data_IF_503168637430
#
_entry.id   IF_503168637430
#
_cell.length_a   1.000
_cell.length_b   1.000
_cell.length_c   1.000
_cell.angle_alpha   90.00
_cell.angle_beta   90.00
_cell.angle_gamma   90.00
#
_symmetry.space_group_name_H-M   'P 1'
#
loop_
_entity.id
_entity.type
_entity.pdbx_description
1 polymer ?
#
# COMPACT_ATOMS: atom_id res chain seq x y z
N UNK A 1 19.26 -0.65 0.42
CA UNK A 1 17.94 -0.83 0.56
C UNK A 1 17.24 0.41 0.27
N UNK A 2 15.93 0.42 0.22
CA UNK A 2 15.05 1.80 0.45
C UNK A 2 15.24 2.73 1.85
N UNK A 3 15.30 4.01 1.94
CA UNK A 3 15.51 4.11 3.23
C UNK A 3 14.15 4.50 3.79
N UNK A 4 13.82 4.31 5.08
CA UNK A 4 12.25 4.66 5.50
C UNK A 4 12.70 4.60 7.33
N UNK A 5 12.97 5.81 7.29
CA UNK A 5 13.07 6.20 8.18
C UNK A 5 12.77 5.73 9.44
N UNK A 6 11.74 5.25 9.91
CA UNK A 6 10.87 4.84 10.96
C UNK A 6 11.81 3.53 11.45
N UNK A 7 12.03 2.75 10.17
CA UNK A 7 12.64 1.68 10.71
C UNK A 7 13.77 1.18 11.30
N UNK A 8 14.78 2.67 11.42
CA UNK A 8 15.90 3.37 12.05
C UNK A 8 15.48 4.32 13.42
N UNK A 9 14.77 4.44 13.31
CA UNK A 9 13.99 5.35 14.83
C UNK A 9 13.70 4.53 16.33
N UNK A 10 14.61 4.60 17.10
CA UNK A 10 14.87 3.84 18.44
C UNK A 10 13.16 4.37 18.86
N UNK A 11 12.64 5.42 18.63
CA UNK A 11 11.12 5.28 19.44
C UNK A 11 9.93 4.37 18.66
N UNK A 12 10.38 3.68 17.97
CA UNK A 12 8.92 2.71 17.25
C UNK A 12 9.64 1.63 17.35
N UNK A 13 9.02 0.48 17.45
CA UNK A 13 8.84 -0.94 17.85
C UNK A 13 8.80 -1.32 16.37
N UNK A 14 9.64 -2.30 15.43
CA UNK A 14 9.77 -2.56 14.23
C UNK A 14 9.33 -4.02 14.12
N UNK A 15 8.26 -4.62 13.47
CA UNK A 15 8.02 -5.62 13.36
C UNK A 15 7.92 -6.22 12.35
N UNK A 16 8.34 -7.61 11.94
CA UNK A 16 7.96 -7.99 10.30
C UNK A 16 7.12 -9.43 10.03
N UNK A 17 6.37 -8.82 8.71
CA UNK A 17 5.53 -9.60 8.76
C UNK A 17 5.70 -10.84 7.24
N UNK A 18 5.10 -11.38 7.02
CA UNK A 18 5.53 -12.62 5.88
C UNK A 18 6.02 -13.15 5.52
N UNK A 19 7.21 -13.83 4.79
CA UNK A 19 6.72 -13.32 3.47
C UNK A 19 5.27 -14.11 3.24
N UNK A 20 4.55 -13.19 2.07
CA UNK A 20 3.31 -13.90 1.98
C UNK A 20 3.11 -14.14 -0.09
N UNK A 21 3.62 -15.08 -0.20
CA UNK A 21 3.43 -15.59 -1.66
C UNK A 21 1.82 -15.04 -2.12
N UNK A 22 2.14 -14.86 -3.07
CA UNK A 22 0.84 -14.90 -4.20
C UNK A 22 0.57 -14.49 -5.56
N UNK A 23 0.28 -15.16 -6.26
CA UNK A 23 -0.04 -15.16 -7.76
C UNK A 23 -0.35 -14.33 -8.14
N UNK A 24 0.33 -13.18 -8.05
CA UNK A 24 0.57 -11.68 -8.97
C UNK A 24 1.81 -11.44 -9.38
N UNK A 25 1.92 -10.10 -10.44
CA UNK A 25 3.24 -9.60 -10.39
C UNK A 25 3.64 -8.54 -9.71
N UNK A 26 4.69 -8.14 -9.58
CA UNK A 26 5.34 -7.32 -8.47
C UNK A 26 4.36 -6.01 -8.77
N UNK A 27 4.18 -5.43 -9.93
CA UNK A 27 3.50 -4.10 -9.94
C UNK A 27 2.25 -4.25 -9.37
N UNK A 28 1.21 -5.28 -9.32
CA UNK A 28 -0.09 -5.51 -8.67
C UNK A 28 0.07 -5.35 -7.69
N UNK A 29 0.93 -5.95 -6.91
CA UNK A 29 0.83 -5.80 -5.30
C UNK A 29 1.33 -4.75 -4.52
N UNK A 30 2.15 -4.20 -5.26
CA UNK A 30 2.66 -2.36 -4.94
C UNK A 30 1.30 -1.34 -5.14
N UNK A 31 0.54 -1.79 -6.70
CA UNK A 31 -0.47 -0.71 -6.72
C UNK A 31 -1.66 -1.18 -5.63
N UNK A 32 -1.67 -2.51 -5.22
CA UNK A 32 -2.49 -2.28 -4.08
C UNK A 32 -2.59 -1.96 -2.91
N UNK A 33 -1.28 -2.02 -2.68
CA UNK A 33 -0.66 -1.22 -1.70
C UNK A 33 -0.82 0.30 -1.39
N UNK A 34 -0.80 0.68 -2.80
CA UNK A 34 -0.46 2.45 -2.77
C UNK A 34 -2.39 2.91 -2.94
N UNK A 35 -3.11 1.77 -3.17
CA UNK A 35 -4.67 2.29 -3.13
C UNK A 35 -5.04 2.20 -2.27
N UNK A 36 -5.72 3.36 -1.73
CA UNK A 36 -6.42 3.83 -0.63
C UNK A 36 -8.12 3.21 -0.83
N UNK A 37 -8.46 3.53 -1.95
CA UNK A 37 -9.86 2.84 -2.36
C UNK A 37 -10.81 2.07 -2.46
N UNK A 38 -9.72 1.13 -1.85
CA UNK A 38 -10.21 -0.85 -1.92
C UNK A 38 -10.83 -0.82 -0.39
N UNK A 39 -10.22 0.42 0.94
CA UNK A 39 -10.56 0.18 2.09
C UNK A 39 -11.93 -0.34 2.60
N UNK A 40 -12.37 0.67 2.05
CA UNK A 40 -13.98 0.19 2.62
C UNK A 40 -14.77 -1.20 1.67
N UNK A 41 -13.97 -1.46 0.88
CA UNK A 41 -14.96 -2.99 0.14
C UNK A 41 -14.17 -4.00 0.64
N UNK A 42 -13.01 -4.14 0.32
CA UNK A 42 -11.86 -5.14 1.38
C UNK A 42 -12.18 -5.72 2.77
N UNK A 43 -11.48 -4.59 3.28
CA UNK A 43 -11.35 -4.21 4.55
C UNK A 43 -12.17 -3.84 5.39
N UNK A 44 -13.76 -3.81 4.82
CA UNK A 44 -15.13 -3.03 5.60
C UNK A 44 -14.81 -3.54 7.49
N UNK A 45 -15.32 -2.33 8.02
CA UNK A 45 -14.98 -2.62 9.30
C UNK A 45 -13.73 -2.78 10.23
N UNK A 46 -12.30 -2.58 9.36
CA UNK A 46 -11.32 -2.40 9.96
C UNK A 46 -10.51 -1.43 9.34
N UNK A 47 -10.29 -1.37 7.89
CA UNK A 47 -9.30 0.16 6.95
C UNK A 47 -10.58 0.68 6.43
N UNK A 48 -11.73 0.42 6.61
CA UNK A 48 -12.63 1.34 5.71
C UNK A 48 -14.28 0.60 6.21
N UNK A 49 -15.55 1.97 5.77
CA UNK A 49 -16.62 1.74 5.84
C UNK A 49 -17.08 2.06 5.01
N UNK A 50 -17.78 0.95 3.75
CA UNK A 50 -18.96 1.01 2.62
C UNK A 50 -19.76 2.25 2.97
N UNK A 51 -20.35 2.62 4.29
CA UNK A 51 -20.97 4.00 4.26
C UNK A 51 -20.20 5.24 4.04
N UNK A 52 -18.85 5.37 3.69
CA UNK A 52 -18.00 6.62 3.86
C UNK A 52 -17.00 6.08 2.81
N UNK A 53 -16.92 5.75 1.51
CA UNK A 53 -16.19 5.38 0.60
C UNK A 53 -15.38 6.10 0.00
N UNK A 54 -15.45 7.42 0.13
CA UNK A 54 -15.06 8.60 -0.07
C UNK A 54 -13.90 9.06 -0.08
N UNK A 55 -12.55 9.31 -0.93
CA UNK A 55 -11.33 9.66 -0.61
C UNK A 55 -11.36 11.05 -0.99
N UNK A 56 -10.78 12.00 0.08
CA UNK A 56 -10.01 13.27 -0.15
C UNK A 56 -9.09 13.29 -1.67
N UNK A 57 -9.31 14.63 -1.78
CA UNK A 57 -8.35 15.35 -2.80
C UNK A 57 -6.94 15.45 -1.99
N UNK A 58 -5.61 14.87 -2.39
CA UNK A 58 -4.56 14.36 -2.43
C UNK A 58 -3.56 14.94 -3.29
N UNK A 59 -2.41 15.23 -2.74
CA UNK A 59 -1.09 15.28 -3.88
C UNK A 59 0.06 14.49 -3.75
N UNK A 60 0.04 14.60 -5.50
CA UNK A 60 1.47 13.51 -6.15
C UNK A 60 2.47 14.20 -6.56
N UNK A 61 3.58 13.92 -6.45
CA UNK A 61 4.73 14.57 -6.97
C UNK A 61 5.68 13.01 -7.58
N UNK A 62 6.58 13.45 -8.37
CA UNK A 62 7.11 12.37 -8.69
C UNK A 62 8.44 12.97 -9.21
N UNK A 63 9.40 12.42 -8.98
CA UNK A 63 10.85 12.72 -9.61
C UNK A 63 11.61 11.22 -9.77
N UNK A 64 13.20 11.69 -10.28
CA UNK A 64 13.94 11.07 -9.94
C UNK A 64 14.39 9.48 -8.94
N UNK A 65 13.59 10.02 -7.77
CA UNK A 65 13.81 9.34 -6.38
C UNK A 65 11.95 8.34 -6.09
N UNK A 66 11.72 8.12 -6.94
CA UNK A 66 10.24 7.78 -6.78
C UNK A 66 8.79 8.87 -6.82
N UNK A 67 8.16 8.06 -6.34
CA UNK A 67 6.50 9.19 -5.73
C UNK A 67 6.33 9.01 -4.82
N UNK A 68 6.11 10.40 -4.47
CA UNK A 68 5.70 10.74 -2.92
C UNK A 68 3.58 11.49 -2.99
N UNK A 69 2.94 10.59 -2.23
CA UNK A 69 1.87 11.22 -2.26
C UNK A 69 1.57 11.76 -1.15
N UNK A 70 0.98 12.92 -0.43
CA UNK A 70 0.87 13.71 1.15
C UNK A 70 -0.78 14.06 0.93
N UNK A 71 -0.75 14.07 2.00
CA UNK A 71 -2.38 14.78 2.32
C UNK A 71 -3.28 13.94 2.34
N UNK A 72 -3.09 12.16 1.55
CA UNK A 72 -4.04 10.93 1.64
C UNK A 72 -5.15 10.77 2.71
N UNK A 73 -6.68 11.43 3.22
CA UNK A 73 -7.24 11.35 4.04
C UNK A 73 -7.68 10.00 4.04
N UNK A 74 -8.42 9.33 4.99
CA UNK A 74 -8.93 8.55 4.91
C UNK A 74 -10.19 7.90 6.33
N UNK A 75 -11.45 8.02 6.74
CA UNK A 75 -11.96 7.49 7.47
C UNK A 75 -11.89 6.33 7.80
N UNK A 76 -11.37 5.88 9.21
CA UNK A 76 -11.17 4.37 9.57
C UNK A 76 -12.36 4.08 10.40
N UNK A 77 -12.57 2.94 10.72
CA UNK A 77 -13.75 2.98 11.83
C UNK A 77 -12.74 2.44 12.82
N UNK A 78 -11.70 2.12 12.95
CA UNK A 78 -10.90 2.06 14.01
C UNK A 78 -9.47 1.78 13.96
N UNK A 79 -8.93 2.83 13.77
CA UNK A 79 -7.57 2.68 13.17
C UNK A 79 -6.93 2.45 14.08
N UNK A 80 -6.71 2.61 14.72
CA UNK A 80 -5.58 2.44 16.26
C UNK A 80 -6.23 0.97 17.08
N UNK A 81 -6.71 0.27 17.02
CA UNK A 81 -7.59 -0.84 17.09
C UNK A 81 -8.06 -0.09 18.69
N UNK A 82 -8.93 0.71 19.49
CA UNK A 82 -9.21 1.34 20.22
C UNK A 82 -10.79 1.44 19.84
N UNK A 83 -11.72 0.52 19.43
CA UNK A 83 -13.06 0.61 19.03
C UNK A 83 -13.87 2.50 18.44
N UNK A 84 -13.07 3.55 18.34
CA UNK A 84 -12.68 4.83 18.29
C UNK A 84 -12.66 4.90 16.31
N UNK A 85 -13.59 5.53 15.99
CA UNK A 85 -13.46 5.82 14.30
C UNK A 85 -12.89 6.86 14.35
N UNK A 86 -11.74 7.46 13.23
CA UNK A 86 -11.26 8.31 12.81
C UNK A 86 -10.67 8.94 11.77
N UNK A 87 -10.51 10.03 11.18
CA UNK A 87 -10.11 10.22 10.00
C UNK A 87 -8.52 10.64 9.93
N UNK A 88 -7.69 9.28 9.20
CA UNK A 88 -6.22 9.49 9.83
C UNK A 88 -5.53 9.92 8.38
N UNK A 89 -4.23 10.37 8.32
CA UNK A 89 -3.75 10.71 7.11
C UNK A 89 -2.48 10.18 6.81
N UNK A 90 -1.95 9.98 5.50
CA UNK A 90 -1.22 9.05 5.16
C UNK A 90 -0.48 10.10 4.08
N UNK A 91 0.84 9.66 4.50
CA UNK A 91 1.84 9.86 3.54
C UNK A 91 2.44 8.42 2.94
N UNK A 92 2.48 8.35 1.51
CA UNK A 92 3.05 7.29 0.49
C UNK A 92 4.34 7.56 -0.29
N UNK A 93 5.15 6.62 -0.12
CA UNK A 93 6.46 6.62 -1.16
C UNK A 93 6.81 5.70 -1.78
N UNK A 94 6.76 5.91 -3.23
CA UNK A 94 7.39 4.41 -3.70
C UNK A 94 8.97 4.66 -3.71
N UNK A 95 10.13 4.14 -3.58
CA UNK A 95 11.02 3.86 -3.34
C UNK A 95 12.07 3.51 -4.25
N UNK A 96 11.32 2.55 -5.40
CA UNK A 96 11.96 1.91 -5.90
C UNK A 96 10.80 0.59 -6.55
N UNK A 97 10.95 0.19 -7.75
CA UNK A 97 9.61 -0.73 -8.39
C UNK A 97 8.78 -1.33 -7.85
N UNK A 98 9.48 -2.16 -7.13
CA UNK A 98 9.22 -3.03 -6.12
C UNK A 98 9.00 -2.79 -4.91
N UNK A 99 9.10 -1.54 -4.19
CA UNK A 99 8.90 -1.15 -3.06
C UNK A 99 8.35 -0.06 -2.36
N UNK A 100 7.48 0.12 -1.29
CA UNK A 100 6.71 1.18 -0.84
C UNK A 100 6.61 1.27 0.19
N UNK A 101 6.66 2.24 0.78
CA UNK A 101 6.12 2.60 2.24
C UNK A 101 4.59 3.53 2.37
N UNK A 102 4.52 3.61 3.39
CA UNK A 102 3.60 4.40 4.10
C UNK A 102 3.73 4.94 5.67
N UNK A 103 3.40 6.15 5.91
CA UNK A 103 3.44 6.48 6.97
C UNK A 103 1.91 7.17 7.72
N UNK A 104 0.97 6.84 8.84
CA UNK A 104 -0.26 7.17 9.13
C UNK A 104 0.23 8.34 10.44
N UNK A 105 -0.39 9.24 9.72
CA UNK A 105 0.29 10.48 10.67
C UNK A 105 -0.79 10.59 12.16
N UNK A 106 -0.03 10.69 13.29
CA UNK A 106 -0.77 10.63 14.51
C UNK A 106 -0.34 10.57 16.03
N UNK A 107 -1.16 11.01 17.02
CA UNK A 107 -0.25 10.43 18.29
C UNK A 107 0.10 9.58 18.29
N UNK A 108 -0.39 8.64 17.81
CA UNK A 108 -0.17 6.86 17.13
C UNK A 108 0.16 7.14 15.99
N UNK A 109 1.85 7.17 16.07
CA UNK A 109 2.25 7.08 14.76
C UNK A 109 2.56 5.47 14.03
N UNK A 110 1.87 5.25 12.63
CA UNK A 110 2.17 3.85 12.60
C UNK A 110 3.05 3.70 10.85
N UNK A 111 3.87 3.04 10.94
CA UNK A 111 4.59 3.01 9.56
C UNK A 111 4.59 1.46 8.85
N UNK A 112 4.93 1.18 7.78
CA UNK A 112 4.57 0.15 6.80
C UNK A 112 5.47 0.15 5.76
N UNK A 113 6.88 -0.48 5.49
CA UNK A 113 7.75 -0.15 4.47
C UNK A 113 7.10 -2.29 3.77
N UNK A 114 6.22 -1.79 2.56
CA UNK A 114 6.46 -3.14 2.06
C UNK A 114 7.74 -3.42 0.54
N UNK A 115 8.33 -4.37 0.26
CA UNK A 115 9.10 -5.19 -0.45
C UNK A 115 8.91 -6.25 -0.95
N UNK A 116 8.87 -6.18 -2.24
CA UNK A 116 8.17 -7.64 -3.53
C UNK A 116 9.64 -8.15 -3.94
N UNK A 117 9.59 -9.35 -3.68
CA UNK A 117 10.24 -10.21 -3.94
C UNK A 117 9.79 -10.96 -5.42
N UNK A 118 9.76 -10.73 -6.53
CA UNK A 118 9.40 -11.46 -7.57
C UNK A 118 10.12 -12.92 -8.29
N UNK A 119 9.19 -13.72 -8.49
CA UNK A 119 9.85 -15.40 -8.63
C UNK A 119 9.92 -15.74 -9.97
N UNK A 120 8.34 -15.29 -10.84
CA UNK A 120 8.12 -15.27 -12.12
C UNK A 120 7.14 -13.99 -13.04
N UNK A 121 7.40 -13.91 -13.85
CA UNK A 121 6.17 -12.60 -14.18
C UNK A 121 4.63 -12.06 -13.34
N UNK A 122 4.52 -13.47 -12.77
CA UNK A 122 2.98 -13.55 -12.03
C UNK A 122 3.00 -14.07 -10.92
N UNK A 123 4.47 -14.17 -10.07
CA UNK A 123 4.85 -15.03 -9.22
C UNK A 123 5.36 -14.17 -8.20
N UNK A 124 4.91 -14.04 -7.03
CA UNK A 124 6.17 -12.57 -6.00
C UNK A 124 5.16 -13.36 -4.72
N UNK A 125 6.60 -12.56 -3.71
CA UNK A 125 6.43 -12.68 -2.42
C UNK A 125 6.28 -11.18 -1.67
N UNK A 126 5.68 -10.75 -1.08
CA UNK A 126 5.32 -9.55 -0.20
C UNK A 126 5.88 -9.43 1.08
N UNK A 127 7.34 -9.16 1.64
CA UNK A 127 8.02 -8.54 2.62
C UNK A 127 6.94 -7.52 3.64
N UNK A 128 7.09 -7.13 4.57
CA UNK A 128 6.12 -5.93 5.12
C UNK A 128 7.16 -5.86 6.31
N UNK A 129 7.47 -4.54 6.69
CA UNK A 129 7.71 -3.97 7.73
C UNK A 129 7.09 -3.34 8.44
N UNK A 130 6.47 -3.40 9.60
CA UNK A 130 5.97 -2.61 10.25
C UNK A 130 6.23 -1.60 11.29
N UNK A 131 6.48 -0.13 11.52
CA UNK A 131 7.60 0.70 12.67
C UNK A 131 5.94 1.21 13.29
N UNK A 132 6.01 1.10 14.68
CA UNK A 132 5.09 1.82 15.65
C UNK A 132 5.44 2.44 16.45
N UNK A 133 4.75 3.75 17.23
CA UNK A 133 5.26 4.04 18.65
C UNK A 133 4.57 3.96 19.50
N UNK A 134 3.59 2.75 19.42
CA UNK A 134 2.85 2.53 20.22
C UNK A 134 2.75 1.01 20.76
N UNK A 135 1.96 0.43 21.65
CA UNK A 135 1.84 -0.86 21.91
C UNK A 135 0.58 -1.00 21.41
N UNK A 136 0.19 -1.87 20.40
CA UNK A 136 -0.80 -2.71 19.97
C UNK A 136 -1.63 -3.72 20.81
N UNK A 137 -2.79 -3.27 21.20
CA UNK A 137 -3.51 -4.48 21.67
C UNK A 137 -3.59 -5.65 21.59
N UNK A 138 -3.25 -6.00 20.32
CA UNK A 138 -3.69 -7.24 19.70
C UNK A 138 -2.14 -7.99 18.65
N UNK A 139 -2.07 -8.73 18.75
CA UNK A 139 -0.61 -9.24 17.87
C UNK A 139 -0.50 -8.88 16.38
N UNK A 140 0.06 -7.28 16.05
CA UNK A 140 0.18 -6.95 15.03
C UNK A 140 0.41 -8.03 13.55
N UNK A 141 1.17 -8.96 13.79
CA UNK A 141 1.49 -9.89 12.72
C UNK A 141 0.47 -10.64 12.38
N UNK A 142 -0.46 -10.71 13.22
CA UNK A 142 -1.48 -11.64 12.81
C UNK A 142 -2.73 -10.76 12.46
N UNK A 143 -2.69 -9.97 12.70
CA UNK A 143 -3.99 -8.50 12.46
C UNK A 143 -3.24 -8.49 10.80
N UNK A 144 -2.03 -8.07 10.52
CA UNK A 144 -1.20 -7.71 9.18
C UNK A 144 -1.52 -9.38 8.67
N UNK A 145 -1.67 -10.72 8.75
CA UNK A 145 -1.66 -11.59 7.61
C UNK A 145 -3.44 -11.74 7.50
N UNK A 146 -4.12 -11.20 7.88
CA UNK A 146 -5.62 -10.72 8.14
C UNK A 146 -5.94 -9.70 7.03
N UNK A 147 -5.51 -8.67 7.38
CA UNK A 147 -5.53 -8.06 5.81
C UNK A 147 -4.77 -8.40 4.37
N UNK A 148 -3.69 -9.46 4.60
CA UNK A 148 -2.77 -9.64 3.46
C UNK A 148 -4.09 -10.48 3.20
N UNK A 149 -4.86 -11.76 3.64
CA UNK A 149 -5.38 -12.63 3.40
C UNK A 149 -6.59 -12.26 2.35
N UNK A 150 -7.34 -10.72 3.06
CA UNK A 150 -8.53 -10.27 2.06
C UNK A 150 -7.61 -10.01 0.75
N UNK A 151 -6.60 -9.54 0.72
CA UNK A 151 -6.06 -8.66 -0.83
C UNK A 151 -5.25 -9.70 -1.76
N UNK A 152 -5.47 -11.13 -1.19
CA UNK A 152 -4.56 -12.05 -2.01
C UNK A 152 -5.49 -12.34 -3.34
N UNK A 153 -7.27 -12.78 -2.59
CA UNK A 153 -8.01 -13.14 -3.69
C UNK A 153 -8.13 -12.05 -4.84
N UNK A 154 -8.50 -10.91 -4.94
CA UNK A 154 -8.27 -9.77 -5.30
C UNK A 154 -6.80 -9.85 -6.15
N UNK A 155 -5.85 -9.45 -5.69
CA UNK A 155 -4.30 -9.76 -6.63
C UNK A 155 -4.35 -10.65 -7.49
N UNK A 156 -5.04 -12.05 -7.16
CA UNK A 156 -4.98 -13.40 -7.98
C UNK A 156 -6.05 -13.08 -8.85
N UNK A 157 -6.96 -12.45 -9.30
CA UNK A 157 -8.28 -12.54 -9.82
C UNK A 157 -7.80 -11.28 -11.23
N UNK A 158 -6.93 -10.35 -10.89
CA UNK A 158 -6.79 -9.26 -11.90
C UNK A 158 -6.57 -9.94 -12.95
N UNK A 159 -6.95 -9.00 -13.86
CA UNK A 159 -6.61 -9.40 -15.39
C UNK A 159 -6.27 -7.90 -16.30
N UNK A 160 -5.72 -7.82 -17.55
CA UNK A 160 -4.25 -8.82 -17.43
C UNK A 160 -3.54 -9.02 -16.22
N UNK A 161 -3.03 -10.25 -15.94
CA UNK A 161 -1.79 -10.37 -14.90
C UNK A 161 -1.01 -9.78 -14.50
N UNK A 162 -0.29 -9.24 -15.66
CA UNK A 162 1.15 -8.13 -15.69
C UNK A 162 0.37 -7.15 -15.56
N UNK A 163 0.73 -5.86 -14.52
CA UNK A 163 0.36 -4.57 -14.73
C UNK A 163 0.49 -3.54 -16.23
N UNK A 164 -0.76 -3.22 -16.63
CA UNK A 164 -0.80 -2.67 -17.69
C UNK A 164 0.12 -1.30 -17.79
N UNK A 165 1.33 -0.45 -18.05
CA UNK A 165 1.23 0.36 -17.90
C UNK A 165 0.79 2.05 -18.94
N UNK A 166 0.01 1.49 -19.68
CA UNK A 166 -0.57 2.04 -20.66
C UNK A 166 -1.95 2.51 -20.17
N UNK A 167 -1.96 3.62 -19.24
CA UNK A 167 -3.22 4.25 -18.77
C UNK A 167 -4.64 4.68 -19.39
N UNK A 168 -4.47 4.13 -20.60
CA UNK A 168 -5.71 3.70 -21.36
C UNK A 168 -6.02 2.84 -21.23
N UNK A 169 -5.17 1.36 -20.91
CA UNK A 169 -5.95 0.14 -20.81
C UNK A 169 -6.61 -0.16 -19.50
N UNK A 170 -7.13 0.69 -18.63
CA UNK A 170 -7.14 0.36 -17.46
C UNK A 170 -8.63 1.72 -16.80
N UNK A 171 -9.82 1.85 -16.39
CA UNK A 171 -10.48 2.82 -15.99
C UNK A 171 -9.74 3.23 -14.86
N UNK A 172 -9.26 4.65 -14.67
CA UNK A 172 -8.81 5.27 -13.61
C UNK A 172 -9.65 6.69 -12.64
N UNK A 173 -9.86 6.44 -11.59
CA UNK A 173 -10.65 7.35 -10.45
C UNK A 173 -9.65 8.59 -9.83
N UNK A 174 -10.12 9.24 -9.91
CA UNK A 174 -9.67 10.42 -8.63
C UNK A 174 -9.00 9.89 -7.72
N UNK A 175 -9.13 8.75 -6.72
CA UNK A 175 -8.84 8.33 -6.08
C UNK A 175 -7.68 7.59 -6.19
N UNK A 176 -6.81 7.05 -7.77
CA UNK A 176 -6.02 6.39 -8.20
C UNK A 176 -4.73 7.09 -8.24
N UNK A 177 -4.96 8.46 -7.48
CA UNK A 177 -3.74 9.33 -8.20
C UNK A 177 -2.35 8.71 -8.21
N UNK A 178 -2.05 7.92 -6.74
CA UNK A 178 -0.55 7.27 -6.40
C UNK A 178 -0.48 6.20 -7.03
N UNK A 179 -1.44 5.44 -7.60
CA UNK A 179 -1.43 4.20 -8.55
C UNK A 179 -0.96 4.84 -9.93
N UNK A 180 -1.57 5.69 -10.61
CA UNK A 180 -1.63 6.28 -12.16
C UNK A 180 0.07 7.01 -11.71
N UNK A 181 0.45 7.94 -10.52
CA UNK A 181 1.89 8.15 -10.61
C UNK A 181 2.95 7.44 -10.58
N UNK A 182 2.39 6.13 -9.97
CA UNK A 182 3.77 5.26 -10.14
C UNK A 182 3.52 4.24 -11.46
N UNK A 183 2.53 4.36 -12.08
CA UNK A 183 2.96 3.77 -13.67
C UNK A 183 3.52 4.79 -14.54
N UNK A 184 3.43 5.93 -14.35
CA UNK A 184 3.84 6.38 -14.87
C UNK A 184 4.87 6.89 -15.16
N UNK A 185 5.64 6.80 -13.45
CA UNK A 185 7.16 6.43 -13.26
C UNK A 185 7.79 5.16 -13.59
N UNK A 186 6.98 4.08 -13.41
CA UNK A 186 7.79 2.97 -13.91
C UNK A 186 8.11 2.83 -15.08
N UNK A 187 6.94 3.64 -16.60
CA UNK A 187 7.40 4.03 -17.75
C UNK A 187 8.60 5.21 -17.75
N UNK A 188 8.91 5.78 -17.29
CA UNK A 188 9.85 7.04 -17.19
C UNK A 188 10.89 6.47 -16.91
N UNK A 189 11.27 5.22 -16.39
CA UNK A 189 12.63 4.59 -15.99
C UNK A 189 12.96 3.48 -16.11
N UNK A 190 11.83 2.95 -17.58
CA UNK A 190 12.18 2.25 -18.43
C UNK A 190 11.61 1.02 -17.94
N UNK A 191 10.74 0.73 -17.10
CA UNK A 191 10.31 -0.67 -16.27
C UNK A 191 9.42 -1.18 -17.99
N UNK A 192 9.36 -2.32 -18.19
CA UNK A 192 8.89 -2.65 -18.88
C UNK A 192 7.78 -4.06 -18.77
N UNK A 193 6.60 -4.15 -18.34
CA UNK A 193 5.61 -5.18 -17.71
C UNK A 193 5.16 -5.65 -19.09
N UNK A 194 5.25 -6.96 -19.18
CA UNK A 194 5.06 -7.38 -20.33
C UNK A 194 3.78 -7.15 -20.87
N UNK A 195 3.61 -6.29 -22.73
CA UNK A 195 2.20 -6.36 -22.69
C UNK A 195 1.74 -7.81 -22.95
N UNK A 196 0.29 -7.95 -23.00
CA UNK A 196 -0.73 -8.44 -22.74
C UNK A 196 -0.90 -9.48 -23.87
#
# INVERSE_FOLDING_TARGET
>A
MPGFELLDDRAYKVLRAGPYRVKASGPRIVENFLDVGHFPFVHEGILGDRARPEIADYETTTDSNGVLATGVKVFQPDPYATGHGSVVTYTYRVHRPLSASFIKHGEHSFGMLLSVTPHDPVDSSAWMWMAMNYEPESPMVEFQDRIFAQDRPILESQRPELLPLDLQAELHLRSDRTAIAYRRWLREIGVRTGTA
#
